data_IF_046942833893
#
_entry.id   IF_046942833893
#
_cell.length_a   1.000
_cell.length_b   1.000
_cell.length_c   1.000
_cell.angle_alpha   90.00
_cell.angle_beta   90.00
_cell.angle_gamma   90.00
#
_symmetry.space_group_name_H-M   'P 1'
#
loop_
_entity.id
_entity.type
_entity.pdbx_description
1 polymer ?
#
# COMPACT_ATOMS: atom_id res chain seq x y z
N UNK A 1 26.36 -15.22 4.22
CA UNK A 1 24.52 -14.72 3.47
C UNK A 1 24.42 -14.54 4.96
N UNK A 2 23.45 -13.12 5.74
CA UNK A 2 23.02 -13.39 7.01
C UNK A 2 21.72 -13.74 6.96
N UNK A 3 21.97 -14.32 8.53
CA UNK A 3 20.45 -14.55 8.63
C UNK A 3 19.78 -13.95 9.56
N UNK A 4 18.43 -13.90 9.57
CA UNK A 4 17.52 -13.01 10.12
C UNK A 4 17.34 -13.40 11.88
N UNK A 5 18.07 -12.41 13.17
CA UNK A 5 17.69 -12.58 13.94
C UNK A 5 17.98 -11.14 14.61
N UNK A 6 16.79 -11.41 14.98
CA UNK A 6 16.64 -9.65 16.18
C UNK A 6 17.46 -9.42 17.06
N UNK A 7 17.79 -10.58 17.66
CA UNK A 7 18.68 -10.80 18.56
C UNK A 7 20.22 -10.29 18.82
N UNK A 8 20.87 -10.67 17.49
CA UNK A 8 21.99 -10.39 17.15
C UNK A 8 22.02 -9.04 15.61
N UNK A 9 20.92 -8.61 15.46
CA UNK A 9 20.85 -7.66 14.37
C UNK A 9 20.00 -6.41 14.56
N UNK A 10 20.39 -5.46 14.89
CA UNK A 10 19.16 -4.29 15.70
C UNK A 10 18.37 -3.86 14.45
N UNK A 11 18.61 -4.07 12.92
CA UNK A 11 17.68 -4.20 12.30
C UNK A 11 16.33 -4.91 12.36
N UNK A 12 16.88 -5.94 12.13
CA UNK A 12 15.72 -7.37 12.74
C UNK A 12 14.70 -6.73 13.56
N UNK A 13 14.99 -6.07 14.85
CA UNK A 13 13.55 -5.80 15.65
C UNK A 13 12.97 -4.50 15.07
N UNK A 14 13.35 -3.94 13.95
CA UNK A 14 12.48 -2.96 13.49
C UNK A 14 11.63 -3.45 12.43
N UNK A 15 11.35 -5.09 12.46
CA UNK A 15 10.22 -5.34 11.55
C UNK A 15 8.57 -5.47 11.98
N UNK A 16 7.53 -5.18 11.58
CA UNK A 16 6.49 -5.12 11.74
C UNK A 16 5.87 -6.27 12.02
N UNK A 17 5.85 -7.37 11.16
CA UNK A 17 5.29 -8.25 10.85
C UNK A 17 5.93 -9.48 10.19
N UNK A 18 7.25 -9.95 11.15
CA UNK A 18 8.04 -11.05 10.18
C UNK A 18 7.38 -12.57 10.43
N UNK A 19 7.36 -12.73 8.88
CA UNK A 19 7.59 -13.93 8.54
C UNK A 19 8.41 -14.49 7.50
N UNK A 20 8.96 -15.49 8.46
CA UNK A 20 10.40 -16.15 8.32
C UNK A 20 10.67 -17.66 7.69
N UNK A 21 11.83 -17.63 6.60
CA UNK A 21 11.72 -18.43 5.48
C UNK A 21 12.42 -19.63 5.40
N UNK A 22 11.75 -20.61 5.65
CA UNK A 22 12.21 -22.28 6.48
C UNK A 22 13.36 -22.49 5.98
N UNK A 23 14.07 -22.25 4.87
CA UNK A 23 15.52 -22.57 4.53
C UNK A 23 16.30 -21.65 4.34
N UNK A 24 17.60 -21.96 5.01
CA UNK A 24 18.66 -21.74 5.19
C UNK A 24 19.34 -20.91 4.12
N UNK A 25 19.95 -19.45 4.18
CA UNK A 25 19.74 -18.73 5.50
C UNK A 25 18.27 -18.45 5.74
N UNK A 26 17.68 -17.99 6.27
CA UNK A 26 16.48 -17.82 7.22
C UNK A 26 16.65 -16.34 7.06
N UNK A 27 15.51 -16.03 5.77
CA UNK A 27 15.25 -14.23 5.80
C UNK A 27 13.78 -13.78 6.51
N UNK A 28 13.49 -12.49 6.49
CA UNK A 28 11.93 -12.19 6.52
C UNK A 28 11.53 -12.07 5.21
N UNK A 29 10.37 -12.55 4.34
CA UNK A 29 10.03 -12.46 3.31
C UNK A 29 8.94 -10.92 3.31
N UNK A 30 8.54 -10.68 4.48
CA UNK A 30 7.40 -9.04 4.65
C UNK A 30 8.31 -8.54 5.39
N UNK A 31 9.50 -8.16 5.24
CA UNK A 31 10.30 -6.96 5.58
C UNK A 31 10.03 -5.39 5.20
N UNK A 32 8.95 -5.31 3.98
CA UNK A 32 8.70 -4.20 3.46
C UNK A 32 7.52 -3.95 4.11
N UNK A 33 6.69 -4.75 5.36
CA UNK A 33 5.39 -4.28 5.89
C UNK A 33 6.00 -2.47 7.09
N UNK A 34 5.07 -1.90 6.23
CA UNK A 34 5.07 -0.61 7.05
C UNK A 34 3.98 -0.82 7.99
N UNK A 35 3.90 0.51 9.36
CA UNK A 35 2.75 0.54 9.82
C UNK A 35 1.30 0.26 9.64
N UNK A 36 1.30 1.66 9.06
CA UNK A 36 -0.42 1.10 7.66
C UNK A 36 -0.63 0.01 7.23
N UNK A 37 0.38 -0.67 6.48
CA UNK A 37 -0.06 -1.79 6.25
C UNK A 37 -0.42 -3.16 6.74
N UNK A 38 0.46 -2.90 7.90
CA UNK A 38 0.30 -3.98 9.04
C UNK A 38 -1.69 -3.87 9.28
N UNK A 39 -1.68 -2.20 9.68
CA UNK A 39 -3.02 -1.98 9.81
C UNK A 39 -3.93 -2.43 9.37
N UNK A 40 -3.99 -2.07 8.10
CA UNK A 40 -4.79 -2.75 7.36
C UNK A 40 -5.42 -4.40 6.70
N UNK A 41 -3.53 -4.75 7.09
CA UNK A 41 -4.38 -6.57 6.99
C UNK A 41 -4.46 -7.01 8.49
N UNK A 42 -4.07 -6.16 9.27
CA UNK A 42 -5.07 -6.62 10.70
C UNK A 42 -6.30 -6.72 10.80
N UNK A 43 -6.58 -5.38 10.22
CA UNK A 43 -8.27 -5.09 9.94
C UNK A 43 -8.76 -6.06 9.19
N UNK A 44 -8.66 -6.06 7.74
CA UNK A 44 -9.01 -7.59 7.16
C UNK A 44 -8.55 -8.78 7.61
N UNK A 45 -8.02 -8.95 8.26
CA UNK A 45 -8.27 -10.78 8.79
C UNK A 45 -9.21 -10.12 10.29
N UNK A 46 -9.11 -9.69 10.71
CA UNK A 46 -10.60 -9.62 11.45
C UNK A 46 -11.88 -9.33 10.93
N UNK A 47 -12.20 -8.75 10.27
CA UNK A 47 -13.31 -9.01 9.03
C UNK A 47 -13.42 -10.16 8.76
N UNK A 48 -12.45 -10.62 7.87
CA UNK A 48 -11.95 -12.00 7.88
C UNK A 48 -12.73 -13.36 8.64
N UNK A 49 -12.47 -13.35 9.75
CA UNK A 49 -12.55 -14.05 11.05
C UNK A 49 -14.58 -14.35 11.06
N UNK A 50 -14.83 -12.55 10.98
CA UNK A 50 -16.03 -12.89 11.69
C UNK A 50 -16.70 -13.06 10.00
N UNK A 51 -16.62 -12.72 9.17
CA UNK A 51 -17.26 -13.60 7.70
C UNK A 51 -17.17 -14.82 8.04
N UNK A 52 -15.94 -15.42 7.91
CA UNK A 52 -15.59 -16.80 8.14
C UNK A 52 -16.59 -17.28 9.56
N UNK A 53 -16.39 -16.95 10.65
CA UNK A 53 -17.48 -17.29 11.41
C UNK A 53 -18.90 -17.29 11.19
N UNK A 54 -19.43 -16.44 10.78
CA UNK A 54 -20.90 -16.61 9.69
C UNK A 54 -21.33 -17.44 9.11
N UNK A 55 -19.91 -17.92 8.46
CA UNK A 55 -20.38 -18.95 7.00
C UNK A 55 -20.26 -20.43 7.86
N UNK A 56 -19.37 -20.41 8.97
CA UNK A 56 -19.11 -21.66 9.63
C UNK A 56 -21.00 -21.50 10.44
N UNK A 57 -21.77 -20.87 10.95
CA UNK A 57 -23.09 -20.97 11.60
C UNK A 57 -24.44 -20.88 10.36
N UNK A 58 -23.89 -20.65 9.33
CA UNK A 58 -24.97 -21.28 8.51
C UNK A 58 -25.69 -19.98 7.53
N UNK A 59 -25.05 -18.52 8.69
CA UNK A 59 -25.63 -17.23 8.10
C UNK A 59 -24.99 -16.54 6.74
N UNK A 60 -24.39 -17.32 5.97
CA UNK A 60 -23.44 -16.44 4.68
C UNK A 60 -22.74 -17.74 3.94
N UNK A 61 -22.74 -16.99 2.60
CA UNK A 61 -21.72 -18.06 1.33
C UNK A 61 -20.25 -17.74 1.72
N UNK A 62 -19.81 -18.20 1.28
CA UNK A 62 -18.34 -18.08 0.79
C UNK A 62 -18.16 -17.52 -0.31
N UNK A 63 -19.25 -17.06 -0.88
CA UNK A 63 -18.76 -15.89 -2.51
C UNK A 63 -18.85 -14.44 -1.20
N UNK A 64 -19.20 -14.36 0.03
CA UNK A 64 -19.10 -13.12 0.73
C UNK A 64 -18.00 -12.85 1.35
N UNK A 65 -16.82 -13.73 1.18
CA UNK A 65 -15.19 -13.30 1.81
C UNK A 65 -14.51 -13.17 0.90
N UNK A 66 -15.48 -13.84 -0.85
CA UNK A 66 -14.15 -13.38 -1.94
C UNK A 66 -14.64 -11.69 -2.61
N UNK A 67 -15.71 -11.33 -1.75
CA UNK A 67 -16.07 -9.85 -2.58
C UNK A 67 -15.41 -8.84 -2.65
N UNK A 68 -14.95 -8.04 -3.66
CA UNK A 68 -14.30 -6.80 -3.79
C UNK A 68 -13.98 -6.38 -2.27
N UNK A 69 -12.63 -5.83 -2.20
CA UNK A 69 -12.91 -5.01 -1.19
C UNK A 69 -13.90 -3.42 -1.70
N UNK A 70 -14.58 -2.28 -0.47
CA UNK A 70 -14.68 -1.66 -1.03
C UNK A 70 -13.85 -0.03 -1.05
N UNK A 71 -12.67 -0.30 -1.94
CA UNK A 71 -11.44 0.52 -1.36
C UNK A 71 -11.53 2.29 -1.55
N UNK A 72 -12.33 2.22 -2.52
CA UNK A 72 -12.82 3.76 -2.99
C UNK A 72 -14.12 4.33 -2.53
N UNK A 73 -14.51 3.60 -1.31
CA UNK A 73 -15.46 4.32 -0.63
C UNK A 73 -15.22 4.19 0.75
N UNK A 74 -14.03 3.56 0.96
CA UNK A 74 -13.24 3.55 2.29
C UNK A 74 -13.14 4.64 2.92
N UNK A 75 -12.15 5.72 2.04
CA UNK A 75 -11.23 6.43 2.20
C UNK A 75 -12.21 7.78 1.79
N UNK A 76 -11.71 9.03 2.23
CA UNK A 76 -12.16 10.35 2.62
C UNK A 76 -11.17 11.49 1.34
N UNK A 77 -10.07 11.00 0.93
CA UNK A 77 -9.21 11.37 0.63
C UNK A 77 -8.12 10.15 -0.15
N UNK A 78 -7.68 10.81 -1.14
CA UNK A 78 -7.13 9.66 -2.31
C UNK A 78 -5.82 10.68 -2.76
N UNK A 79 -4.65 9.85 -2.86
CA UNK A 79 -3.71 10.13 -4.01
C UNK A 79 -3.75 9.29 -5.38
N UNK A 80 -3.28 9.87 -6.20
CA UNK A 80 -3.41 9.51 -7.78
C UNK A 80 -1.85 9.76 -7.94
N UNK A 81 -1.06 8.55 -8.33
CA UNK A 81 -0.23 8.63 -8.97
C UNK A 81 -0.14 8.34 -10.34
N UNK A 82 0.16 9.34 -11.65
CA UNK A 82 0.16 8.67 -12.37
C UNK A 82 1.78 8.64 -13.07
N UNK A 83 1.71 7.84 -13.95
CA UNK A 83 3.11 7.04 -14.69
C UNK A 83 2.54 7.36 -16.51
N UNK A 84 3.29 8.48 -17.20
CA UNK A 84 2.94 7.57 -19.03
C UNK A 84 3.87 8.09 -19.56
N UNK A 85 4.15 7.32 -20.53
CA UNK A 85 5.32 7.32 -21.18
C UNK A 85 4.70 7.35 -22.78
N UNK A 86 5.85 7.74 -23.86
CA UNK A 86 5.76 8.07 -25.20
C UNK A 86 5.68 6.95 -25.97
N UNK A 87 6.27 5.20 -25.53
CA UNK A 87 6.08 4.32 -26.07
C UNK A 87 5.86 2.95 -25.09
N UNK A 88 4.71 2.08 -25.18
CA UNK A 88 4.98 1.03 -24.75
C UNK A 88 5.90 0.29 -24.05
N UNK A 89 7.14 0.32 -24.95
CA UNK A 89 8.16 -0.78 -24.69
C UNK A 89 8.76 0.56 -23.17
N UNK A 90 9.07 1.92 -23.48
CA UNK A 90 9.12 2.96 -22.33
C UNK A 90 8.73 2.91 -21.52
N UNK A 91 6.93 2.34 -21.44
CA UNK A 91 6.80 2.21 -20.05
C UNK A 91 6.13 1.21 -19.25
N UNK A 92 6.79 0.20 -19.65
CA UNK A 92 7.18 -1.03 -18.86
C UNK A 92 8.30 -0.88 -18.17
N UNK A 93 9.31 0.18 -18.35
CA UNK A 93 10.43 0.04 -17.85
C UNK A 93 9.92 1.18 -16.58
N UNK A 94 9.11 2.11 -17.25
CA UNK A 94 8.52 3.13 -16.11
C UNK A 94 7.60 2.79 -14.98
N UNK A 95 7.13 1.98 -15.58
CA UNK A 95 5.88 1.27 -14.85
C UNK A 95 6.65 0.59 -13.66
N UNK A 96 7.76 -0.34 -14.02
CA UNK A 96 8.65 -0.85 -12.71
C UNK A 96 9.06 -0.30 -12.19
N UNK A 97 9.80 0.94 -12.68
CA UNK A 97 10.85 2.14 -11.71
C UNK A 97 9.45 3.37 -10.89
N UNK A 98 8.47 3.18 -11.09
CA UNK A 98 7.31 4.00 -10.33
C UNK A 98 7.27 2.67 -9.54
N UNK A 99 6.50 1.81 -9.58
CA UNK A 99 5.85 0.43 -8.54
C UNK A 99 6.75 0.44 -7.32
N UNK A 100 8.19 0.41 -7.92
CA UNK A 100 9.07 0.27 -6.79
C UNK A 100 9.57 1.36 -5.86
N UNK A 101 9.26 2.40 -6.39
CA UNK A 101 9.18 3.41 -5.53
C UNK A 101 8.15 3.76 -4.54
N UNK A 102 6.83 3.49 -5.22
CA UNK A 102 5.81 4.29 -4.44
C UNK A 102 5.78 3.67 -2.78
N UNK A 103 6.42 2.52 -2.48
CA UNK A 103 7.49 2.14 -0.80
C UNK A 103 7.77 3.47 -0.04
N UNK A 104 8.48 4.44 -0.75
CA UNK A 104 9.58 5.49 0.23
C UNK A 104 8.01 6.59 0.15
N UNK A 105 7.24 6.86 -0.64
CA UNK A 105 6.21 7.83 -0.59
C UNK A 105 5.33 7.32 0.43
N UNK A 106 4.88 5.89 0.71
CA UNK A 106 4.21 5.50 1.39
C UNK A 106 5.16 5.69 2.99
N UNK A 107 6.15 5.34 3.26
CA UNK A 107 7.21 5.69 4.41
C UNK A 107 6.84 7.18 4.88
N UNK A 108 7.40 7.73 4.03
CA UNK A 108 7.20 9.49 4.00
C UNK A 108 6.16 10.07 4.88
N UNK A 109 4.63 9.09 4.37
CA UNK A 109 3.44 9.51 4.72
C UNK A 109 3.04 8.66 5.86
N UNK A 110 3.73 7.66 6.46
CA UNK A 110 3.25 7.15 7.40
C UNK A 110 3.87 7.69 8.25
N UNK A 111 5.35 8.57 8.09
CA UNK A 111 6.04 9.28 9.18
C UNK A 111 5.17 10.47 9.45
N UNK A 112 4.40 11.34 8.32
CA UNK A 112 3.79 12.60 8.98
C UNK A 112 3.35 12.49 9.78
N UNK A 113 3.04 13.00 11.06
CA UNK A 113 2.17 13.44 12.47
C UNK A 113 0.73 13.60 11.79
N UNK A 114 0.73 14.18 10.91
CA UNK A 114 -0.91 14.46 10.65
C UNK A 114 -1.75 13.54 10.08
N UNK A 115 -1.28 12.41 9.68
CA UNK A 115 -1.67 11.25 8.93
C UNK A 115 -1.71 10.44 9.85
N UNK A 116 -2.58 9.24 9.77
CA UNK A 116 -3.32 8.39 10.90
C UNK A 116 -2.89 7.05 9.80
N UNK A 117 -3.56 6.73 8.72
CA UNK A 117 -3.14 5.43 8.05
C UNK A 117 -3.03 6.11 6.44
N UNK A 118 -1.45 5.20 5.58
CA UNK A 118 -1.96 5.29 4.22
C UNK A 118 -2.35 3.82 3.63
N UNK A 119 -2.95 4.15 2.83
CA UNK A 119 -3.61 2.41 1.88
C UNK A 119 -3.36 2.88 0.41
N UNK A 120 -1.91 1.79 0.15
CA UNK A 120 -2.03 2.02 -1.09
C UNK A 120 -3.17 0.48 -2.01
N UNK A 121 -3.56 1.15 -2.83
CA UNK A 121 -4.30 -0.27 -3.72
C UNK A 121 -3.26 -1.13 -4.72
N UNK A 122 -2.85 -2.46 -4.63
CA UNK A 122 -1.49 -2.77 -5.43
C UNK A 122 -1.80 -3.20 -6.77
N UNK A 123 -3.49 -2.92 -6.99
CA UNK A 123 -3.74 -3.00 -8.70
C UNK A 123 -3.36 -1.46 -9.17
N UNK A 124 -2.50 -1.54 -10.41
CA UNK A 124 -2.37 -0.32 -11.07
C UNK A 124 -4.09 -0.38 -12.19
N UNK A 125 -4.46 0.98 -12.45
CA UNK A 125 -5.51 1.21 -13.32
C UNK A 125 -4.95 1.87 -14.52
N UNK A 126 -6.00 1.71 -15.86
CA UNK A 126 -5.78 2.80 -16.59
C UNK A 126 -6.82 4.26 -16.17
N UNK A 127 -6.34 5.01 -16.78
CA UNK A 127 -6.99 6.37 -16.56
C UNK A 127 -7.71 6.74 -17.93
N UNK A 128 -9.25 7.52 -17.83
CA UNK A 128 -9.81 7.46 -19.03
C UNK A 128 -9.72 8.59 -19.06
N UNK A 129 -8.80 9.52 -19.00
CA UNK A 129 -8.83 10.80 -19.55
C UNK A 129 -8.38 11.09 -20.81
N UNK A 130 -9.10 12.40 -21.41
CA UNK A 130 -8.83 11.81 -23.27
C UNK A 130 -7.35 12.48 -23.33
N UNK A 131 -6.39 13.56 -22.38
CA UNK A 131 -5.26 13.93 -22.51
C UNK A 131 -4.35 12.45 -22.54
N UNK A 132 -4.22 11.24 -21.61
CA UNK A 132 -3.14 10.06 -21.72
C UNK A 132 -4.60 8.65 -22.94
N UNK A 133 -5.03 8.94 -23.54
CA UNK A 133 -5.84 8.36 -24.31
C UNK A 133 -5.18 7.16 -25.68
N UNK A 134 -3.84 8.21 -26.23
CA UNK A 134 -3.67 8.20 -27.12
C UNK A 134 -1.84 7.67 -26.42
N UNK A 135 -1.35 7.35 -25.01
CA UNK A 135 -0.25 7.25 -24.61
C UNK A 135 -0.35 6.21 -23.41
N UNK A 136 0.54 5.32 -23.67
CA UNK A 136 0.52 4.41 -22.80
C UNK A 136 0.87 4.76 -21.18
N UNK A 137 -0.22 4.34 -20.19
CA UNK A 137 -0.17 5.27 -19.11
C UNK A 137 -0.26 3.81 -17.68
N UNK A 138 -0.28 4.42 -16.85
CA UNK A 138 -0.73 3.83 -15.60
C UNK A 138 -0.62 4.59 -14.18
N UNK A 139 -2.15 4.00 -13.68
CA UNK A 139 -2.24 4.80 -12.32
C UNK A 139 -2.32 4.01 -11.19
N UNK A 140 -2.09 4.48 -10.34
CA UNK A 140 -1.83 3.87 -8.70
C UNK A 140 -2.85 4.54 -7.71
N UNK A 141 -3.52 4.16 -6.66
CA UNK A 141 -4.46 4.88 -6.34
C UNK A 141 -3.83 4.79 -4.69
N UNK A 142 -3.72 5.78 -3.46
CA UNK A 142 -3.49 5.56 -2.47
C UNK A 142 -4.02 6.24 -1.58
N UNK A 143 -5.39 5.84 -0.79
CA UNK A 143 -6.26 6.26 0.16
C UNK A 143 -5.33 6.58 1.65
N UNK A 144 -5.59 7.71 1.83
CA UNK A 144 -5.29 8.57 2.97
C UNK A 144 -5.94 8.94 4.27
N UNK A 145 -6.04 8.75 5.55
CA UNK A 145 -6.73 8.72 6.37
C UNK A 145 -5.94 9.92 7.06
N UNK A 146 -6.52 11.23 7.70
CA UNK A 146 -6.12 12.52 8.22
C UNK A 146 -6.58 11.88 10.11
N UNK A 147 -5.65 12.42 10.39
CA UNK A 147 -5.72 12.93 12.25
C UNK A 147 -7.28 13.90 12.11
N UNK A 148 -7.98 13.80 12.81
CA UNK A 148 -9.27 14.98 13.40
C UNK A 148 -8.48 15.80 13.98
N UNK A 149 -7.86 16.73 13.07
CA UNK A 149 -7.44 18.09 13.94
C UNK A 149 -8.29 19.03 12.82
N UNK A 150 -8.02 20.35 14.12
CA UNK A 150 -9.68 21.36 13.68
C UNK A 150 -9.04 21.90 12.77
N UNK A 151 -10.04 22.31 11.31
CA UNK A 151 -9.29 23.20 10.40
C UNK A 151 -7.69 23.45 9.85
N UNK A 152 -7.05 22.40 9.50
CA UNK A 152 -5.86 22.73 9.10
C UNK A 152 -5.59 22.30 7.80
N UNK A 153 -5.69 23.15 6.83
CA UNK A 153 -5.45 22.67 5.07
C UNK A 153 -3.84 21.89 5.53
N UNK A 154 -3.97 20.88 5.59
CA UNK A 154 -2.60 19.64 5.79
C UNK A 154 -2.13 19.87 4.17
N UNK A 155 -1.25 20.28 4.27
CA UNK A 155 -0.47 20.18 2.99
C UNK A 155 0.58 18.88 2.66
N UNK A 156 0.69 18.79 1.42
CA UNK A 156 1.28 17.67 1.28
C UNK A 156 2.21 17.22 -0.11
N UNK A 157 2.30 18.92 -0.29
CA UNK A 157 3.11 19.07 -1.71
C UNK A 157 4.52 18.86 -1.85
N UNK A 158 4.88 19.01 -0.26
CA UNK A 158 6.36 18.67 -0.65
C UNK A 158 6.98 17.65 -0.16
N UNK A 159 5.83 16.58 0.64
CA UNK A 159 6.53 14.86 0.37
C UNK A 159 6.56 14.73 -1.04
N UNK A 160 5.50 15.05 -1.43
CA UNK A 160 4.99 15.01 -3.13
C UNK A 160 6.11 15.04 -3.64
N UNK A 161 6.69 16.66 -3.92
CA UNK A 161 7.33 16.69 -4.99
C UNK A 161 8.80 16.37 -4.34
N UNK A 162 9.04 15.56 -3.31
CA UNK A 162 10.41 15.12 -2.51
C UNK A 162 9.97 13.44 -3.59
N UNK A 163 8.79 12.96 -3.59
CA UNK A 163 8.89 11.96 -4.58
C UNK A 163 9.18 11.81 -5.71
N UNK A 164 8.30 12.80 -6.19
CA UNK A 164 8.44 13.09 -8.22
C UNK A 164 10.32 13.29 -8.07
N UNK A 165 11.38 13.55 -7.63
CA UNK A 165 12.63 14.04 -7.83
C UNK A 165 13.24 12.77 -7.36
N UNK A 166 12.84 11.47 -6.85
CA UNK A 166 14.21 10.23 -6.59
C UNK A 166 13.93 9.67 -7.96
#
# INVERSE_FOLDING_TARGET
MQVWDPRVNVQDRFHLMPIITPAYPQQNSTFNTSQSTRAVMVEEFAMGLQIAEDIMLGKAKWDRLFQPPNFFTKYKHYLVILASALTPEDHLEWYGLVESKIRHLIQTLDNNPQIKAVHINPASFSCCDEEYKDKPHSSWFIGVEFKKSENVRIDLTNDINTFVEI
#
